data_IF_378918883718
#
_entry.id   IF_378918883718
#
_cell.length_a   1.000
_cell.length_b   1.000
_cell.length_c   1.000
_cell.angle_alpha   90.00
_cell.angle_beta   90.00
_cell.angle_gamma   90.00
#
_symmetry.space_group_name_H-M   'P 1'
#
loop_
_entity.id
_entity.type
_entity.pdbx_description
1 polymer ?
#
# COMPACT_ATOMS: atom_id res chain seq x y z
N UNK A 1 -5.71 7.80 -5.10
CA UNK A 1 -6.50 8.28 -4.65
C UNK A 1 -6.06 10.13 -4.41
N UNK A 2 -7.29 10.86 -4.17
CA UNK A 2 -7.00 12.33 -4.47
C UNK A 2 -7.75 12.45 -3.39
N UNK A 3 -6.90 13.02 -2.70
CA UNK A 3 -7.15 14.36 -1.19
C UNK A 3 -7.50 13.28 0.06
N UNK A 4 -7.60 13.66 1.18
CA UNK A 4 -8.10 12.70 2.08
C UNK A 4 -7.08 11.65 2.87
N UNK A 5 -7.51 10.60 3.15
CA UNK A 5 -6.82 9.42 3.88
C UNK A 5 -7.48 7.60 3.05
N UNK A 6 -7.11 7.03 2.99
CA UNK A 6 -7.38 6.13 2.46
C UNK A 6 -6.00 4.56 3.62
N UNK A 7 -6.73 3.77 4.16
CA UNK A 7 -6.34 2.56 4.46
C UNK A 7 -6.31 1.26 3.81
N UNK A 8 -5.12 1.03 3.41
CA UNK A 8 -4.95 -0.02 2.08
C UNK A 8 -4.52 -1.10 2.32
N UNK A 9 -5.54 -2.30 3.00
CA UNK A 9 -5.20 -3.62 4.09
C UNK A 9 -5.38 -4.94 3.84
N UNK A 10 -4.54 -5.37 3.82
CA UNK A 10 -4.58 -7.66 3.34
C UNK A 10 -5.20 -7.59 1.96
N UNK A 11 -4.37 -6.90 1.45
CA UNK A 11 -4.68 -7.04 0.01
C UNK A 11 -4.03 -7.76 -0.94
N UNK A 12 -4.12 -8.56 -1.63
CA UNK A 12 -2.93 -9.69 -2.60
C UNK A 12 -2.74 -8.50 -3.97
N UNK A 13 -1.78 -7.77 -4.22
CA UNK A 13 -1.56 -7.08 -5.84
C UNK A 13 -0.15 -8.08 -6.29
N UNK A 14 -0.30 -8.38 -7.77
CA UNK A 14 0.24 -9.24 -8.81
C UNK A 14 0.14 -8.52 -10.19
N UNK A 15 1.61 -8.96 -10.42
CA UNK A 15 1.72 -8.02 -12.06
C UNK A 15 0.81 -6.94 -12.62
N UNK A 16 1.32 -5.79 -11.18
CA UNK A 16 1.06 -4.09 -11.80
C UNK A 16 1.78 -3.80 -13.36
N UNK A 17 0.96 -3.08 -14.22
CA UNK A 17 2.13 -2.82 -15.67
C UNK A 17 2.90 -1.49 -15.36
N UNK A 18 2.30 -0.35 -14.22
CA UNK A 18 2.61 0.67 -13.94
C UNK A 18 2.99 0.86 -12.67
N UNK A 19 1.18 0.48 -11.51
CA UNK A 19 2.57 1.14 -9.99
C UNK A 19 0.82 -0.02 -9.94
N UNK A 20 0.99 -0.23 -8.12
CA UNK A 20 -0.17 -0.72 -7.37
C UNK A 20 -1.07 0.56 -6.89
N UNK A 21 -0.28 1.39 -6.11
CA UNK A 21 -0.90 2.33 -5.61
C UNK A 21 -0.83 3.39 -5.72
N UNK A 22 -1.41 4.29 -6.10
CA UNK A 22 -1.51 5.59 -6.90
C UNK A 22 -2.11 6.99 -5.75
N UNK A 23 -1.56 8.07 -5.93
CA UNK A 23 -2.09 9.12 -5.22
C UNK A 23 -1.68 11.04 -6.22
N UNK A 24 -2.84 11.66 -6.03
CA UNK A 24 -2.51 12.80 -6.73
C UNK A 24 -3.35 13.88 -5.70
N UNK A 25 -2.57 15.02 -5.86
CA UNK A 25 -3.17 16.31 -4.32
C UNK A 25 -3.58 15.97 -3.20
N UNK A 26 -1.67 15.31 -2.95
CA UNK A 26 -1.38 14.78 -1.40
C UNK A 26 -2.55 14.07 -0.48
N UNK A 27 -2.77 12.70 -0.71
CA UNK A 27 -3.58 12.06 0.26
C UNK A 27 -2.79 11.48 1.34
N UNK A 28 -3.05 10.97 2.30
CA UNK A 28 -2.77 9.98 3.19
C UNK A 28 -2.70 8.97 3.12
N UNK A 29 -1.70 8.18 2.52
CA UNK A 29 -2.04 6.55 2.76
C UNK A 29 -1.42 5.36 3.41
N UNK A 30 -2.28 4.58 4.31
CA UNK A 30 -1.75 3.60 4.85
C UNK A 30 -1.81 2.44 4.12
N UNK A 31 -0.62 1.53 4.01
CA UNK A 31 -0.58 0.03 3.35
C UNK A 31 -0.01 -0.61 4.34
N UNK A 32 -0.93 -1.73 4.71
CA UNK A 32 -0.75 -2.38 5.81
C UNK A 32 -0.75 -4.09 5.94
N UNK A 33 0.19 -4.37 6.22
CA UNK A 33 0.25 -5.98 5.43
C UNK A 33 -0.73 -6.57 4.25
N UNK A 34 -0.11 -6.20 3.21
CA UNK A 34 -0.51 -6.29 1.62
C UNK A 34 1.11 -6.97 1.89
N UNK A 35 0.14 -8.10 0.73
CA UNK A 35 1.58 -9.11 -0.13
C UNK A 35 1.74 -8.38 -1.73
N UNK A 36 2.48 -7.75 -1.92
CA UNK A 36 3.47 -7.65 -3.33
C UNK A 36 4.12 -8.22 -4.61
N UNK A 37 3.22 -8.88 -5.16
CA UNK A 37 4.44 -8.99 -6.22
C UNK A 37 4.26 -8.49 -7.94
N UNK A 38 5.44 -7.99 -7.71
CA UNK A 38 6.21 -6.93 -8.70
C UNK A 38 6.08 -8.01 -10.30
N UNK A 39 5.84 -7.69 -11.44
CA UNK A 39 5.79 -8.18 -12.65
C UNK A 39 7.03 -9.60 -13.15
N UNK A 40 6.52 -10.24 -13.95
CA UNK A 40 8.07 -11.14 -14.16
C UNK A 40 9.25 -10.55 -15.16
N UNK A 41 8.35 -9.28 -15.85
CA UNK A 41 8.85 -8.76 -16.93
C UNK A 41 10.07 -7.46 -16.56
N UNK A 42 10.75 -7.07 -17.15
CA UNK A 42 11.97 -6.22 -17.01
C UNK A 42 10.60 -4.78 -16.89
N UNK A 43 9.35 -4.76 -16.28
CA UNK A 43 8.42 -3.76 -15.65
C UNK A 43 8.77 -3.35 -14.49
N UNK A 44 7.68 -2.34 -14.03
CA UNK A 44 8.25 -1.20 -13.06
C UNK A 44 8.01 -2.64 -11.57
N UNK A 45 9.15 -2.21 -10.71
CA UNK A 45 8.71 -2.85 -9.62
C UNK A 45 8.03 -1.96 -8.40
N UNK A 46 8.16 -0.93 -8.90
CA UNK A 46 7.64 0.30 -7.65
C UNK A 46 6.16 0.26 -7.57
N UNK A 47 6.07 0.08 -6.76
CA UNK A 47 4.14 -0.78 -5.93
C UNK A 47 3.75 0.99 -5.97
N UNK A 48 4.75 2.13 -5.81
CA UNK A 48 3.56 3.30 -5.56
C UNK A 48 4.05 4.55 -6.64
N UNK A 49 3.10 4.97 -6.76
CA UNK A 49 3.45 6.02 -7.76
C UNK A 49 2.45 7.54 -7.04
N UNK A 50 2.86 8.70 -7.55
CA UNK A 50 2.78 9.72 -6.52
C UNK A 50 3.06 11.15 -7.75
N UNK A 51 1.69 11.91 -7.47
CA UNK A 51 1.79 13.03 -8.62
C UNK A 51 1.09 14.85 -7.88
N UNK A 52 2.17 15.23 -8.11
CA UNK A 52 1.90 16.97 -7.70
C UNK A 52 3.41 17.28 -6.85
N UNK A 53 3.03 18.23 -5.62
CA UNK A 53 4.37 18.74 -4.71
C UNK A 53 4.88 17.81 -3.91
N UNK A 54 6.28 17.39 -3.93
CA UNK A 54 6.87 17.08 -3.41
C UNK A 54 6.86 17.17 -1.63
N UNK A 55 6.97 16.48 -0.77
CA UNK A 55 6.74 16.81 0.60
C UNK A 55 5.28 17.03 1.31
N UNK A 56 4.30 17.14 0.41
CA UNK A 56 3.33 16.70 1.05
C UNK A 56 1.88 15.75 1.28
N UNK A 57 2.81 14.59 0.84
CA UNK A 57 2.19 13.45 0.54
C UNK A 57 2.61 12.42 1.70
N UNK A 58 1.90 11.56 2.84
CA UNK A 58 1.72 10.65 3.18
C UNK A 58 1.67 9.46 2.92
N UNK A 59 2.60 8.90 2.15
CA UNK A 59 2.56 7.36 2.25
C UNK A 59 3.64 6.05 2.92
N UNK A 60 2.56 5.45 3.54
CA UNK A 60 3.56 4.50 4.51
C UNK A 60 3.07 3.15 4.13
N UNK A 61 4.18 2.48 4.38
CA UNK A 61 4.00 0.82 4.37
C UNK A 61 4.52 0.07 6.06
N UNK A 62 3.53 -0.70 6.12
CA UNK A 62 3.63 -1.40 7.49
C UNK A 62 3.70 -2.65 7.40
N UNK A 63 4.36 -3.25 8.24
CA UNK A 63 4.02 -5.22 8.04
C UNK A 63 3.83 -5.57 6.00
N UNK A 64 4.08 -5.00 5.31
CA UNK A 64 3.93 -5.55 3.97
C UNK A 64 4.99 -6.17 3.48
N UNK A 65 4.81 -7.34 2.80
CA UNK A 65 5.45 -8.33 2.14
C UNK A 65 5.84 -8.20 0.58
N UNK A 66 6.87 -7.85 0.06
CA UNK A 66 7.52 -7.62 -1.28
C UNK A 66 7.97 -8.52 -1.68
N UNK A 67 7.62 -9.48 -2.94
CA UNK A 67 8.17 -10.21 -4.07
C UNK A 67 8.75 -10.08 -5.08
N UNK A 68 9.89 -10.77 -5.93
CA UNK A 68 9.92 -10.40 -7.15
C UNK A 68 10.34 -8.86 -7.41
N UNK A 69 11.47 -8.51 -6.36
CA UNK A 69 11.94 -7.00 -6.53
C UNK A 69 10.38 -6.13 -6.02
N UNK A 70 9.65 -6.55 -5.91
CA UNK A 70 8.68 -5.38 -5.70
C UNK A 70 9.19 -4.46 -4.70
N UNK A 71 9.01 -3.03 -4.63
CA UNK A 71 9.64 -2.10 -3.34
C UNK A 71 8.78 -0.96 -3.46
N UNK A 72 8.88 -0.30 -1.97
CA UNK A 72 7.66 0.93 -1.59
C UNK A 72 8.92 1.66 -1.43
N UNK A 73 9.04 2.55 -2.06
CA UNK A 73 10.07 3.98 -2.12
C UNK A 73 9.79 5.02 -0.77
N UNK A 74 10.54 5.52 -0.33
CA UNK A 74 10.70 5.84 1.23
C UNK A 74 9.41 6.69 1.48
N UNK A 75 9.21 6.24 2.77
CA UNK A 75 8.16 6.92 3.54
C UNK A 75 8.03 8.15 3.85
N UNK A 76 6.70 8.93 3.56
CA UNK A 76 7.35 10.48 3.58
C UNK A 76 5.99 10.80 4.86
N UNK A 77 6.25 11.70 5.55
CA UNK A 77 5.91 12.29 6.52
C UNK A 77 6.07 12.05 8.25
N UNK A 78 6.35 12.78 9.13
CA UNK A 78 6.28 12.50 10.70
C UNK A 78 5.19 11.76 11.17
N UNK A 79 5.17 10.57 11.91
CA UNK A 79 4.25 10.17 12.34
C UNK A 79 3.38 9.02 12.35
N UNK A 80 3.28 8.70 10.79
CA UNK A 80 2.73 8.06 10.21
C UNK A 80 1.16 8.80 9.67
N UNK A 81 0.25 7.53 8.57
CA UNK A 81 -1.21 7.66 8.21
C UNK A 81 -1.72 7.10 9.61
N UNK A 82 -2.40 7.30 10.48
CA UNK A 82 -3.21 7.66 11.45
C UNK A 82 -4.68 7.27 10.96
N UNK A 83 -5.64 5.89 11.07
CA UNK A 83 -6.87 5.59 10.79
C UNK A 83 -7.65 6.48 11.95
N UNK A 84 -8.41 7.48 11.88
CA UNK A 84 -9.16 7.87 12.67
C UNK A 84 -10.62 6.81 12.94
N UNK A 85 -10.31 5.60 13.26
CA UNK A 85 -10.98 4.40 13.03
C UNK A 85 -11.87 4.57 14.97
N UNK A 86 -13.32 4.52 14.93
CA UNK A 86 -13.64 4.38 16.03
C UNK A 86 -13.93 2.80 16.17
N UNK A 87 -14.61 2.71 17.48
CA UNK A 87 -14.57 1.00 18.34
C UNK A 87 -15.16 0.17 16.69
N UNK A 88 -16.57 0.29 16.14
CA UNK A 88 -17.07 -0.11 15.37
C UNK A 88 -16.77 -0.29 14.08
N UNK A 89 -15.67 0.27 14.18
CA UNK A 89 -14.51 0.28 12.52
C UNK A 89 -13.67 -0.42 12.66
N UNK A 90 -13.19 -0.78 13.91
CA UNK A 90 -11.53 -1.31 13.94
C UNK A 90 -11.87 -2.94 13.37
N UNK A 91 -10.76 -3.47 13.45
CA UNK A 91 -10.52 -4.86 12.71
C UNK A 91 -9.31 -5.03 13.36
N UNK A 92 -8.98 -6.20 13.07
CA UNK A 92 -7.79 -7.31 13.42
C UNK A 92 -7.21 -7.42 12.18
N UNK A 93 -5.62 -6.88 11.89
CA UNK A 93 -4.94 -7.08 10.93
C UNK A 93 -4.17 -7.89 10.97
N UNK A 94 -4.37 -8.99 9.43
CA UNK A 94 -4.05 -10.26 9.65
C UNK A 94 -2.24 -10.20 9.42
N UNK A 95 -1.71 -11.42 8.96
CA UNK A 95 -0.36 -11.71 8.81
C UNK A 95 -0.03 -11.34 7.13
N UNK A 96 0.75 -10.97 6.63
CA UNK A 96 0.84 -10.38 5.36
C UNK A 96 0.99 -11.89 4.22
N UNK A 97 1.89 -12.87 4.98
CA UNK A 97 2.54 -13.84 4.46
C UNK A 97 1.10 -14.54 3.83
N UNK A 98 -0.03 -14.41 4.90
CA UNK A 98 -1.34 -15.78 4.76
C UNK A 98 -2.78 -15.04 3.63
N UNK A 99 -2.10 -13.97 3.20
CA UNK A 99 -2.95 -12.74 2.32
C UNK A 99 -3.53 -13.49 1.31
N UNK A 100 -2.36 -14.22 0.66
CA UNK A 100 -2.30 -15.26 -0.71
C UNK A 100 -3.50 -16.21 -0.53
N UNK A 101 -3.66 -16.58 0.66
CA UNK A 101 -5.04 -17.57 1.04
C UNK A 101 -5.92 -17.17 1.33
N UNK A 102 -6.02 -16.11 1.97
CA UNK A 102 -7.21 -15.29 2.41
C UNK A 102 -7.68 -14.89 1.64
N UNK A 103 -7.12 -14.55 0.45
CA UNK A 103 -8.02 -13.39 -0.72
C UNK A 103 -7.80 -14.65 -2.07
N UNK A 104 -7.68 -15.55 -1.98
CA UNK A 104 -8.04 -16.91 -2.89
C UNK A 104 -9.50 -17.07 -2.67
N UNK A 105 -10.31 -16.91 -4.19
CA UNK A 105 -11.46 -17.77 -4.46
C UNK A 105 -11.32 -19.13 -4.08
N UNK A 106 -12.07 -19.95 -3.51
CA UNK A 106 -12.18 -21.28 -3.51
C UNK A 106 -12.81 -21.64 -4.63
#
# INVERSE_FOLDING_TARGET
>A
VRHGYAHVVTNFYQGWEQYAIGGSMSPSIKSEANFFIAPNDVGNKEVTWRKGEKGLWKFYSVRDVFKNGASFSKQTGVGGAKPNYNQEQNFKVVDAGSVKELTSES
#
